data_IF_773124191194
#
_entry.id   IF_773124191194
#
_cell.length_a   1.000
_cell.length_b   1.000
_cell.length_c   1.000
_cell.angle_alpha   90.00
_cell.angle_beta   90.00
_cell.angle_gamma   90.00
#
_symmetry.space_group_name_H-M   'P 1'
#
loop_
_entity.id
_entity.type
_entity.pdbx_description
1 polymer ?
#
# COMPACT_ATOMS: atom_id res chain seq x y z
N UNK A 1 -17.32 -22.16 5.21
CA UNK A 1 -17.50 -21.54 6.16
C UNK A 1 -18.54 -20.68 6.43
N UNK A 2 -18.81 -20.02 7.95
CA UNK A 2 -20.06 -19.65 8.32
C UNK A 2 -20.12 -18.20 6.94
N UNK A 3 -19.52 -17.02 6.72
CA UNK A 3 -19.38 -16.39 6.05
C UNK A 3 -19.85 -16.72 4.41
N UNK A 4 -19.79 -17.91 4.12
CA UNK A 4 -20.38 -18.82 3.16
C UNK A 4 -21.48 -18.90 2.68
N UNK A 5 -21.78 -19.23 3.86
CA UNK A 5 -23.73 -19.30 3.92
C UNK A 5 -24.88 -18.47 3.61
N UNK A 6 -24.50 -17.09 3.28
CA UNK A 6 -24.89 -15.87 2.80
C UNK A 6 -24.36 -14.95 3.42
N UNK A 7 -25.44 -13.26 2.35
CA UNK A 7 -24.76 -11.82 2.50
C UNK A 7 -24.93 -11.55 4.03
N UNK A 8 -25.56 -12.32 4.66
CA UNK A 8 -26.39 -11.73 6.58
C UNK A 8 -25.25 -11.80 7.46
N UNK A 9 -24.81 -13.87 7.03
CA UNK A 9 -23.94 -14.52 7.63
C UNK A 9 -22.11 -13.68 7.56
N UNK A 10 -21.99 -13.18 6.52
CA UNK A 10 -20.67 -12.24 5.93
C UNK A 10 -21.07 -10.89 6.38
N UNK A 11 -22.28 -10.24 6.63
CA UNK A 11 -22.12 -9.27 7.47
C UNK A 11 -21.56 -8.99 8.81
N UNK A 12 -22.35 -9.72 9.37
CA UNK A 12 -21.80 -10.76 11.28
C UNK A 12 -20.69 -10.84 11.19
N UNK A 13 -19.62 -11.96 10.38
CA UNK A 13 -18.76 -12.44 10.29
C UNK A 13 -17.50 -11.33 10.19
N UNK A 14 -17.84 -10.16 8.84
CA UNK A 14 -17.27 -8.81 9.02
C UNK A 14 -17.06 -8.27 10.25
N UNK A 15 -18.17 -8.03 11.59
CA UNK A 15 -18.53 -6.54 12.15
C UNK A 15 -18.09 -7.58 12.98
N UNK A 16 -17.52 -8.61 13.30
CA UNK A 16 -16.97 -9.57 14.19
C UNK A 16 -15.59 -9.50 14.44
N UNK A 17 -14.78 -9.29 13.35
CA UNK A 17 -13.53 -9.17 12.86
C UNK A 17 -13.40 -7.38 13.21
N UNK A 18 -14.09 -6.61 12.30
CA UNK A 18 -14.19 -4.93 13.13
C UNK A 18 -14.13 -5.33 14.58
N UNK A 19 -14.88 -5.55 15.32
CA UNK A 19 -14.81 -5.63 16.52
C UNK A 19 -13.69 -5.94 17.19
N UNK A 20 -13.29 -7.25 17.09
CA UNK A 20 -11.72 -8.08 17.43
C UNK A 20 -10.74 -6.86 16.86
N UNK A 21 -10.51 -6.25 15.99
CA UNK A 21 -9.66 -5.40 15.86
C UNK A 21 -9.86 -4.08 16.66
N UNK A 22 -10.73 -3.88 17.12
CA UNK A 22 -11.24 -1.85 17.87
C UNK A 22 -10.58 -2.86 18.96
N UNK A 23 -11.04 -4.05 19.83
CA UNK A 23 -10.50 -4.37 20.78
C UNK A 23 -9.00 -4.61 20.77
N UNK A 24 -8.60 -5.27 20.01
CA UNK A 24 -6.81 -5.52 20.06
C UNK A 24 -6.13 -4.12 19.62
N UNK A 25 -6.38 -3.20 19.27
CA UNK A 25 -6.19 -1.37 19.55
C UNK A 25 -6.13 -1.10 20.74
N UNK A 26 -7.21 -1.18 21.13
CA UNK A 26 -7.76 -0.49 22.17
C UNK A 26 -6.62 -1.44 23.55
N UNK A 27 -6.52 -1.94 23.55
CA UNK A 27 -5.28 -2.77 24.33
C UNK A 27 -4.06 -2.80 24.05
N UNK A 28 -3.51 -2.23 22.75
CA UNK A 28 -2.24 -2.25 22.46
C UNK A 28 -1.73 -1.02 22.67
N UNK A 29 -2.43 0.10 23.27
CA UNK A 29 -1.73 1.50 23.51
C UNK A 29 -0.70 2.01 23.16
N UNK A 30 -1.29 1.52 21.46
CA UNK A 30 -0.28 2.33 20.60
C UNK A 30 0.32 3.89 20.61
N UNK A 31 0.99 4.31 20.34
CA UNK A 31 0.89 5.91 20.21
C UNK A 31 0.65 6.58 18.85
N UNK A 32 0.21 6.66 18.68
CA UNK A 32 -0.84 6.83 16.79
C UNK A 32 -0.16 8.97 16.28
N UNK A 33 0.29 8.45 15.43
CA UNK A 33 0.64 10.09 14.40
C UNK A 33 -0.58 10.42 14.25
N UNK A 34 -0.94 11.52 14.96
CA UNK A 34 -2.28 11.95 14.73
C UNK A 34 -2.08 13.37 14.75
N UNK A 35 -0.62 14.10 14.50
CA UNK A 35 -0.78 16.15 14.44
C UNK A 35 -0.64 15.94 12.70
N UNK A 36 -0.95 16.68 12.01
CA UNK A 36 -1.20 17.32 10.50
C UNK A 36 -0.24 18.52 10.46
N UNK A 37 0.69 18.67 9.65
CA UNK A 37 1.34 20.06 9.17
C UNK A 37 1.35 19.68 7.73
N UNK A 38 0.61 21.41 6.80
CA UNK A 38 1.00 21.11 5.59
C UNK A 38 2.69 21.82 5.23
N UNK A 39 3.35 22.48 5.96
CA UNK A 39 4.50 23.13 5.74
C UNK A 39 5.62 22.41 5.75
N UNK A 40 6.61 21.78 4.54
CA UNK A 40 7.19 20.90 4.36
C UNK A 40 8.47 21.32 5.59
N UNK A 41 8.76 19.62 5.69
CA UNK A 41 9.89 19.20 6.52
C UNK A 41 11.18 19.82 5.33
N UNK A 42 12.67 20.27 6.18
CA UNK A 42 13.52 20.45 5.05
C UNK A 42 14.17 19.52 4.05
N UNK A 43 13.55 18.46 4.85
CA UNK A 43 14.77 17.00 4.02
C UNK A 43 13.73 15.96 3.16
N UNK A 44 13.97 15.85 2.07
CA UNK A 44 13.54 14.35 1.29
C UNK A 44 14.29 13.31 1.52
N UNK A 45 13.51 12.29 2.05
CA UNK A 45 13.88 10.99 2.23
C UNK A 45 13.30 10.35 0.93
N UNK A 46 12.22 10.20 0.48
CA UNK A 46 11.46 9.42 -0.88
C UNK A 46 10.66 10.25 -1.80
N UNK A 47 10.29 9.82 -2.64
CA UNK A 47 9.33 10.63 -3.86
C UNK A 47 9.25 9.22 -4.28
N UNK A 48 7.50 9.39 -4.28
CA UNK A 48 7.24 8.24 -5.17
C UNK A 48 5.66 8.58 -6.30
N UNK A 49 5.00 8.39 -7.27
CA UNK A 49 3.95 8.60 -8.26
C UNK A 49 3.61 7.33 -8.43
N UNK A 50 1.89 7.40 -8.67
CA UNK A 50 1.11 6.51 -9.00
C UNK A 50 0.67 6.68 -9.67
N UNK A 51 -0.40 5.98 -11.01
CA UNK A 51 -1.76 6.07 -11.55
C UNK A 51 -2.75 6.75 -10.98
N UNK A 52 -3.36 7.70 -10.42
CA UNK A 52 -4.47 8.44 -10.28
C UNK A 52 -5.86 7.76 -11.01
N UNK A 53 -5.67 7.37 -12.20
CA UNK A 53 -6.59 7.21 -13.03
C UNK A 53 -5.95 6.71 -14.48
N UNK A 54 -6.95 5.57 -14.49
CA UNK A 54 -5.93 4.16 -15.96
C UNK A 54 -6.95 4.27 -16.61
N UNK A 55 -6.44 4.25 -17.56
CA UNK A 55 -7.31 4.57 -19.13
C UNK A 55 -7.08 3.19 -20.05
N UNK A 56 -7.80 3.11 -20.48
CA UNK A 56 -7.63 1.41 -21.79
C UNK A 56 -9.01 0.64 -21.70
N UNK A 57 -8.24 -0.75 -22.50
CA UNK A 57 -9.67 -1.67 -22.95
C UNK A 57 -9.81 -2.08 -21.42
N UNK A 58 -11.48 -2.52 -21.42
CA UNK A 58 -11.52 -2.99 -19.88
C UNK A 58 -12.04 -2.24 -18.81
N UNK A 59 -11.32 -0.92 -18.88
CA UNK A 59 -11.14 -0.02 -18.07
C UNK A 59 -12.81 0.07 -17.75
N UNK A 60 -13.28 0.30 -16.59
CA UNK A 60 -14.59 1.20 -16.38
C UNK A 60 -13.95 3.17 -15.79
N UNK A 61 -14.53 3.29 -16.80
CA UNK A 61 -14.06 4.90 -16.27
C UNK A 61 -14.65 5.77 -14.98
N UNK A 62 -15.90 4.97 -15.05
CA UNK A 62 -16.83 5.71 -13.43
C UNK A 62 -16.44 5.36 -12.38
N UNK A 63 -15.70 3.86 -12.30
CA UNK A 63 -15.30 3.15 -11.24
C UNK A 63 -13.59 4.00 -11.09
N UNK A 64 -13.33 4.50 -11.90
CA UNK A 64 -11.65 5.16 -11.49
C UNK A 64 -11.86 6.53 -11.50
N UNK A 65 -12.96 7.56 -12.08
CA UNK A 65 -13.18 8.32 -11.53
C UNK A 65 -13.82 8.52 -10.16
N UNK A 66 -14.32 7.48 -9.51
CA UNK A 66 -14.90 7.10 -7.82
C UNK A 66 -13.58 7.12 -6.91
N UNK A 67 -12.48 6.08 -8.07
CA UNK A 67 -11.37 6.01 -7.08
C UNK A 67 -10.73 6.87 -6.81
N UNK A 68 -10.40 8.09 -7.93
CA UNK A 68 -10.08 9.19 -7.36
C UNK A 68 -10.56 10.58 -6.62
N UNK A 69 -11.95 10.71 -6.50
CA UNK A 69 -12.70 11.06 -5.61
C UNK A 69 -12.30 10.48 -3.85
N UNK A 70 -12.18 8.90 -3.91
CA UNK A 70 -12.34 7.99 -3.03
C UNK A 70 -10.63 8.06 -2.16
N UNK A 71 -9.62 8.84 -2.95
CA UNK A 71 -8.49 8.72 -2.78
C UNK A 71 -8.04 10.26 -2.23
N UNK A 72 -8.93 11.08 -2.94
CA UNK A 72 -8.26 12.91 -2.53
C UNK A 72 -9.38 13.16 -1.07
N UNK A 73 -10.12 12.18 -1.10
CA UNK A 73 -11.28 12.39 0.51
C UNK A 73 -10.48 11.70 1.55
N UNK A 74 -9.61 10.52 1.16
CA UNK A 74 -8.41 10.38 2.26
C UNK A 74 -7.41 10.99 2.21
N UNK A 75 -7.03 11.37 1.53
CA UNK A 75 -5.75 12.12 1.50
C UNK A 75 -6.27 13.54 2.24
N UNK A 76 -7.10 13.93 2.45
CA UNK A 76 -6.92 15.40 3.37
C UNK A 76 -7.03 14.81 4.66
N UNK A 77 -7.18 13.04 4.69
CA UNK A 77 -7.00 12.95 6.77
C UNK A 77 -5.44 12.30 6.59
N UNK A 78 -4.54 12.21 5.43
CA UNK A 78 -3.36 11.56 5.56
C UNK A 78 -1.96 12.79 5.43
N UNK A 79 -2.28 13.39 4.37
CA UNK A 79 -1.63 14.91 4.13
C UNK A 79 -0.99 15.63 4.85
N UNK A 80 0.34 15.78 5.39
CA UNK A 80 0.96 16.33 6.10
C UNK A 80 1.32 15.83 7.59
N UNK A 81 0.65 14.45 7.47
CA UNK A 81 0.85 13.21 8.88
C UNK A 81 2.41 13.82 9.74
N UNK A 82 2.41 14.23 10.57
CA UNK A 82 3.92 14.35 11.26
C UNK A 82 4.11 13.22 12.04
N UNK A 83 4.83 12.22 11.98
CA UNK A 83 5.23 10.76 12.15
C UNK A 83 6.52 10.94 13.63
N UNK A 84 6.55 11.61 14.94
CA UNK A 84 7.88 11.77 16.04
C UNK A 84 8.02 10.43 16.55
N UNK A 85 8.83 10.64 16.97
CA UNK A 85 10.33 9.63 17.66
C UNK A 85 8.76 9.02 18.29
N UNK A 86 8.81 7.56 18.04
CA UNK A 86 8.03 6.62 18.91
C UNK A 86 6.61 6.10 18.48
N UNK A 87 6.14 7.03 17.71
CA UNK A 87 4.50 7.36 17.18
C UNK A 87 4.46 6.00 15.64
N UNK A 88 3.52 5.85 15.86
CA UNK A 88 2.84 4.77 14.73
C UNK A 88 2.00 5.24 13.99
N UNK A 89 1.94 5.11 12.54
CA UNK A 89 1.13 5.69 11.40
C UNK A 89 0.30 4.37 11.38
N UNK A 90 -0.94 4.56 11.21
CA UNK A 90 -2.21 3.72 10.92
C UNK A 90 -3.23 4.14 10.03
N UNK A 91 -3.34 3.75 8.63
CA UNK A 91 -3.81 4.43 7.44
C UNK A 91 -5.82 4.29 8.52
N UNK A 92 -5.78 3.58 8.74
CA UNK A 92 -7.32 3.45 9.30
C UNK A 92 -7.67 4.21 10.37
N UNK A 93 -6.94 4.35 11.59
CA UNK A 93 -6.84 5.35 12.16
C UNK A 93 -7.13 6.82 11.84
N UNK A 94 -6.53 7.07 10.65
CA UNK A 94 -6.69 8.17 10.19
C UNK A 94 -7.58 8.46 9.35
N UNK A 95 -7.80 7.78 8.44
CA UNK A 95 -9.14 7.42 7.66
C UNK A 95 -10.25 7.46 7.91
N UNK A 96 -10.38 6.14 9.02
CA UNK A 96 -11.74 5.93 9.72
C UNK A 96 -12.63 5.29 8.42
N UNK A 97 -13.83 5.01 9.29
CA UNK A 97 -14.56 3.84 8.18
C UNK A 97 -15.30 4.97 7.22
N UNK A 98 -14.72 4.22 5.51
CA UNK A 98 -15.05 4.77 4.18
C UNK A 98 -16.72 5.07 4.20
N UNK A 99 -17.60 6.00 4.25
CA UNK A 99 -19.14 5.57 3.71
C UNK A 99 -19.59 6.79 2.85
N UNK A 100 -20.78 6.20 2.31
CA UNK A 100 -21.48 7.24 1.28
C UNK A 100 -21.93 9.08 2.21
N UNK A 101 -22.10 8.93 3.38
CA UNK A 101 -22.40 10.02 3.78
C UNK A 101 -21.46 11.14 4.01
N UNK A 102 -19.93 10.47 3.87
CA UNK A 102 -18.83 10.94 3.92
C UNK A 102 -18.33 11.39 2.62
N UNK A 103 -19.14 11.13 1.45
CA UNK A 103 -18.39 11.39 -0.06
C UNK A 103 -18.03 10.24 -0.82
N UNK A 104 -17.94 8.89 0.20
CA UNK A 104 -17.35 8.10 -0.50
C UNK A 104 -17.78 7.08 -1.34
N UNK A 105 -17.25 7.16 -2.71
CA UNK A 105 -18.31 6.42 -3.79
C UNK A 105 -17.99 4.94 -3.94
N UNK A 106 -18.61 4.01 -5.06
CA UNK A 106 -18.20 2.47 -5.03
C UNK A 106 -17.27 2.58 -6.19
N UNK A 107 -16.14 2.38 -6.00
CA UNK A 107 -14.66 2.64 -6.12
C UNK A 107 -14.32 0.68 -6.54
N UNK A 108 -13.37 0.39 -7.48
CA UNK A 108 -13.06 -0.90 -7.67
C UNK A 108 -12.33 -1.81 -6.43
N UNK A 109 -13.45 -2.84 -5.91
CA UNK A 109 -12.40 -3.65 -4.87
C UNK A 109 -12.16 -4.92 -5.14
N UNK A 110 -11.71 -6.09 -4.80
CA UNK A 110 -11.30 -6.97 -4.74
C UNK A 110 -11.45 -7.79 -3.90
N UNK A 111 -12.55 -8.69 -3.81
CA UNK A 111 -13.19 -9.61 -3.09
C UNK A 111 -13.51 -11.27 -3.56
N UNK A 112 -12.58 -12.05 -2.78
CA UNK A 112 -12.47 -13.74 -3.52
C UNK A 112 -11.86 -13.79 -4.70
N UNK A 113 -11.15 -13.40 -5.19
CA UNK A 113 -10.21 -12.85 -6.76
C UNK A 113 -11.75 -12.75 -7.77
N UNK A 114 -12.78 -11.67 -7.48
CA UNK A 114 -13.85 -11.22 -8.04
C UNK A 114 -13.30 -9.77 -8.13
N UNK A 115 -13.33 -8.73 -9.17
CA UNK A 115 -13.40 -7.58 -9.27
C UNK A 115 -15.24 -6.84 -9.20
N UNK A 116 -15.36 -6.45 -8.16
CA UNK A 116 -16.73 -5.87 -7.57
C UNK A 116 -16.25 -3.85 -7.24
N UNK A 117 -17.81 -3.09 -7.63
CA UNK A 117 -17.65 -2.45 -7.15
C UNK A 117 -17.99 -2.33 -5.59
N UNK A 118 -17.42 -1.23 -4.69
CA UNK A 118 -17.52 -0.75 -3.58
C UNK A 118 -17.33 0.33 -2.42
N UNK A 119 -17.77 1.12 -1.82
CA UNK A 119 -17.60 2.26 -1.04
C UNK A 119 -16.03 2.04 -0.41
N UNK A 120 -15.47 3.34 -1.33
CA UNK A 120 -13.81 3.43 -1.03
C UNK A 120 -13.04 2.58 -1.50
N UNK A 121 -13.25 2.12 -3.04
CA UNK A 121 -12.40 1.18 -3.56
C UNK A 121 -11.47 2.14 -4.22
N UNK A 122 -10.38 1.70 -4.67
CA UNK A 122 -9.33 2.34 -4.90
C UNK A 122 -8.38 2.73 -3.72
N UNK A 123 -8.47 2.19 -2.34
CA UNK A 123 -8.12 3.27 -1.44
C UNK A 123 -6.52 2.23 -0.96
N UNK A 124 -6.43 1.29 -1.60
CA UNK A 124 -5.16 0.54 -1.75
C UNK A 124 -4.30 1.09 -2.58
N UNK A 125 -4.40 1.48 -3.74
CA UNK A 125 -3.64 2.41 -4.30
C UNK A 125 -3.19 3.67 -3.50
N UNK A 126 -3.82 4.19 -2.39
CA UNK A 126 -3.07 4.97 -1.53
C UNK A 126 -2.14 4.85 -1.01
N UNK A 127 -2.59 3.57 -0.34
CA UNK A 127 -1.67 2.97 0.88
C UNK A 127 -0.12 1.98 0.10
N UNK A 128 -0.39 1.46 -0.96
CA UNK A 128 0.60 1.32 -2.01
C UNK A 128 1.58 2.44 -1.94
N UNK A 129 0.87 3.61 -2.50
CA UNK A 129 1.93 4.94 -2.71
C UNK A 129 2.48 5.30 -1.45
N UNK A 130 2.19 5.18 -0.25
CA UNK A 130 2.51 5.42 1.14
C UNK A 130 3.73 4.53 1.33
N UNK A 131 3.77 3.30 1.01
CA UNK A 131 4.48 1.95 1.58
C UNK A 131 5.33 2.14 0.26
N UNK A 132 5.49 2.52 -0.80
CA UNK A 132 6.55 2.86 -1.51
C UNK A 132 7.32 3.95 -0.92
N UNK A 133 7.13 4.97 -0.97
CA UNK A 133 8.31 5.84 0.28
C UNK A 133 8.50 5.26 1.70
N UNK A 134 8.08 4.99 2.37
CA UNK A 134 8.13 3.84 3.33
C UNK A 134 9.13 2.95 3.17
N UNK A 135 8.79 2.27 2.12
CA UNK A 135 10.00 1.29 1.93
C UNK A 135 11.61 1.40 2.08
N UNK A 136 11.64 2.47 1.31
CA UNK A 136 13.19 2.98 1.03
C UNK A 136 13.69 4.44 1.85
N UNK A 137 13.22 4.03 3.05
CA UNK A 137 13.10 5.11 4.87
C UNK A 137 14.05 3.76 5.36
N UNK A 138 14.01 4.89 6.62
CA UNK A 138 14.05 4.25 8.11
C UNK A 138 13.29 3.43 8.72
N UNK A 139 11.59 4.02 8.34
CA UNK A 139 10.72 3.76 8.84
C UNK A 139 10.59 2.14 8.98
N UNK A 140 9.81 1.80 10.13
CA UNK A 140 9.86 -0.17 10.48
C UNK A 140 8.11 -0.08 9.78
N UNK A 141 8.08 -0.87 9.43
CA UNK A 141 6.73 -1.31 9.02
C UNK A 141 6.21 -2.89 9.67
N UNK A 142 5.39 -1.99 10.74
CA UNK A 142 4.70 -3.01 11.87
C UNK A 142 3.19 -3.94 11.17
N UNK A 143 2.55 -3.71 10.10
CA UNK A 143 1.44 -4.27 9.71
C UNK A 143 1.30 -3.92 8.23
N UNK A 144 1.54 -5.02 7.34
CA UNK A 144 1.44 -5.00 6.13
C UNK A 144 0.46 -6.48 5.79
N UNK A 145 -0.58 -6.34 4.60
CA UNK A 145 -1.12 -7.36 4.33
C UNK A 145 -0.67 -7.60 2.66
N UNK A 146 0.25 -8.16 2.01
CA UNK A 146 0.52 -8.30 0.61
C UNK A 146 -0.62 -8.58 -0.10
N UNK A 147 -0.57 -7.95 -1.53
CA UNK A 147 -1.64 -8.55 -2.60
C UNK A 147 -1.01 -10.10 -2.83
N UNK A 148 -1.77 -10.79 -2.89
CA UNK A 148 -1.73 -12.02 -3.58
C UNK A 148 -1.62 -12.08 -5.00
N UNK A 149 -1.82 -11.07 -6.18
CA UNK A 149 -2.52 -10.99 -7.10
C UNK A 149 -1.78 -10.43 -7.87
N UNK A 150 -1.12 -10.44 -9.19
CA UNK A 150 0.11 -9.74 -10.21
C UNK A 150 -1.26 -9.75 -11.02
N UNK A 151 -2.15 -8.15 -10.95
CA UNK A 151 -3.48 -7.65 -11.76
C UNK A 151 -3.13 -7.12 -12.95
N UNK A 152 -1.75 -6.47 -13.09
CA UNK A 152 -1.41 -6.10 -14.69
C UNK A 152 0.43 -6.88 -15.00
N UNK A 153 0.30 -6.78 -16.70
CA UNK A 153 1.65 -7.09 -16.59
C UNK A 153 2.10 -5.49 -16.28
N UNK A 154 3.45 -5.67 -15.86
CA UNK A 154 4.08 -4.29 -15.92
C UNK A 154 4.21 -3.83 -17.75
N UNK A 155 4.15 -2.48 -17.23
CA UNK A 155 4.14 -1.49 -18.24
C UNK A 155 5.96 -0.49 -18.28
N UNK A 156 6.67 -1.34 -19.20
CA UNK A 156 8.21 -1.09 -19.16
C UNK A 156 9.02 -1.28 -18.08
N UNK A 157 9.86 -0.86 -17.83
CA UNK A 157 11.14 -0.99 -16.19
C UNK A 157 10.53 -1.83 -15.43
N UNK A 158 11.01 -2.97 -15.27
CA UNK A 158 10.09 -3.53 -13.73
C UNK A 158 10.81 -2.79 -12.79
N UNK A 159 9.86 -2.35 -12.17
CA UNK A 159 9.69 -1.72 -10.64
C UNK A 159 9.44 -2.92 -9.46
N UNK A 160 10.34 -3.19 -8.79
CA UNK A 160 10.44 -4.03 -7.59
C UNK A 160 9.85 -3.56 -6.67
N UNK A 161 8.42 -4.93 -6.50
CA UNK A 161 7.96 -4.95 -5.29
C UNK A 161 6.27 -4.10 -5.60
N UNK A 162 5.81 -4.36 -7.13
CA UNK A 162 4.79 -3.70 -7.69
C UNK A 162 3.52 -3.90 -7.23
N UNK A 163 3.62 -5.27 -6.73
CA UNK A 163 2.34 -5.67 -5.95
C UNK A 163 2.10 -5.19 -4.22
N UNK A 164 2.63 -4.80 -3.86
CA UNK A 164 1.91 -3.60 -3.04
C UNK A 164 1.18 -4.18 -1.83
N UNK A 165 0.71 -2.87 -1.09
CA UNK A 165 -0.37 -3.55 0.00
C UNK A 165 -1.61 -3.32 -0.13
N UNK A 166 -2.49 -4.50 0.33
CA UNK A 166 -4.00 -4.14 0.38
C UNK A 166 -4.28 -3.57 2.17
N UNK A 167 -5.39 -2.77 2.10
CA UNK A 167 -5.55 -2.42 3.10
C UNK A 167 -7.44 -2.69 3.22
N UNK A 168 -7.90 -2.94 4.25
CA UNK A 168 -9.42 -3.36 4.37
C UNK A 168 -9.77 -3.05 5.77
N UNK A 169 -10.94 -1.94 5.62
CA UNK A 169 -11.72 -1.06 7.28
C UNK A 169 -11.79 -2.09 8.29
N UNK A 170 -10.30 -1.62 9.29
CA UNK A 170 -10.77 -2.52 10.82
C UNK A 170 -10.38 -4.31 10.56
N UNK A 171 -9.69 -4.59 9.66
CA UNK A 171 -9.72 -6.17 9.05
C UNK A 171 -8.45 -6.10 8.91
N UNK A 172 -7.52 -5.38 7.78
CA UNK A 172 -6.14 -5.26 7.18
C UNK A 172 -6.08 -3.78 7.32
N UNK A 173 -5.27 -3.33 8.31
CA UNK A 173 -4.61 -1.83 8.48
C UNK A 173 -2.87 -1.87 7.83
N UNK A 174 -2.43 -1.09 7.11
CA UNK A 174 -1.43 -0.51 7.01
C UNK A 174 -0.54 0.73 8.01
N UNK A 175 0.08 -0.11 8.66
CA UNK A 175 1.16 0.68 10.00
C UNK A 175 2.64 0.84 9.58
N UNK A 176 3.34 1.79 10.21
CA UNK A 176 4.56 1.58 10.45
C UNK A 176 5.10 2.81 11.58
N UNK A 177 6.36 2.56 12.03
CA UNK A 177 6.63 3.19 13.48
C UNK A 177 7.88 4.29 12.88
N UNK A 178 8.14 5.05 13.46
CA UNK A 178 9.19 5.69 13.45
C UNK A 178 10.12 5.51 14.63
N UNK A 179 10.93 4.71 14.94
CA UNK A 179 12.00 4.52 15.75
C UNK A 179 13.28 5.31 15.68
N UNK A 180 13.12 6.15 15.08
CA UNK A 180 14.53 7.13 14.89
C UNK A 180 13.97 8.45 16.13
N UNK A 181 15.08 9.47 16.13
CA UNK A 181 15.09 10.37 17.46
C UNK A 181 14.76 11.74 16.34
N UNK A 182 14.03 11.48 15.28
CA UNK A 182 13.49 13.05 14.35
C UNK A 182 12.55 12.69 13.98
N UNK A 183 11.43 14.03 13.82
CA UNK A 183 10.46 13.63 13.07
C UNK A 183 10.21 13.66 11.53
N UNK A 184 9.47 12.44 11.08
CA UNK A 184 9.16 12.63 9.28
C UNK A 184 7.67 13.45 9.39
N UNK A 185 7.40 13.21 8.29
CA UNK A 185 6.37 13.76 7.36
C UNK A 185 5.79 13.05 5.87
N UNK A 186 4.42 12.56 6.07
CA UNK A 186 4.08 12.44 5.14
C UNK A 186 3.00 13.18 4.01
N UNK A 187 3.91 13.58 3.16
CA UNK A 187 2.66 15.12 2.06
C UNK A 187 2.28 13.70 1.06
N UNK A 188 1.41 14.29 0.73
CA UNK A 188 0.23 13.70 -0.03
C UNK A 188 -0.97 14.31 -1.07
N UNK A 189 -0.43 14.23 -2.10
CA UNK A 189 -1.34 15.26 -3.52
C UNK A 189 -1.75 14.52 -4.44
N UNK A 190 -2.79 14.64 -5.17
CA UNK A 190 -3.04 14.45 -6.74
C UNK A 190 -2.63 15.29 -7.73
N UNK A 191 -2.83 15.00 -9.10
CA UNK A 191 -3.02 15.93 -10.09
C UNK A 191 -4.59 15.06 -11.09
N UNK A 192 -4.72 15.65 -12.00
CA UNK A 192 -5.53 14.90 -12.73
C UNK A 192 -5.45 13.38 -13.03
N UNK A 193 -4.06 13.17 -13.24
CA UNK A 193 -3.70 11.80 -13.67
C UNK A 193 -3.17 10.94 -12.62
N UNK A 194 -2.56 11.15 -11.82
CA UNK A 194 -0.92 10.85 -10.88
C UNK A 194 -1.66 11.00 -9.51
N UNK A 195 -1.16 10.26 -8.51
CA UNK A 195 -0.99 10.24 -7.04
C UNK A 195 0.04 10.44 -6.69
N UNK A 196 0.57 10.91 -5.37
CA UNK A 196 2.35 11.59 -5.09
C UNK A 196 2.06 11.29 -3.88
N UNK A 197 3.36 10.57 -3.36
CA UNK A 197 3.83 10.52 -1.82
C UNK A 197 4.88 11.31 -2.22
N UNK A 198 5.67 11.88 -0.98
CA UNK A 198 6.69 12.25 -0.42
C UNK A 198 6.75 12.10 1.07
N UNK A 199 8.07 11.33 1.69
CA UNK A 199 8.27 11.12 2.64
C UNK A 199 9.60 12.45 3.05
N UNK A 200 9.30 13.22 4.47
CA UNK A 200 10.51 13.89 4.51
C UNK A 200 10.65 14.09 5.50
N UNK A 201 11.59 14.45 6.28
CA UNK A 201 12.39 14.67 7.64
C UNK A 201 13.36 16.00 8.04
N UNK A 202 13.20 15.68 9.54
CA UNK A 202 13.99 17.09 10.10
C UNK A 202 15.09 17.63 9.24
N UNK A 203 16.05 16.05 9.42
CA UNK A 203 17.32 16.67 9.08
C UNK A 203 17.87 14.90 8.37
N UNK A 204 19.05 15.55 7.32
CA UNK A 204 19.58 14.68 6.45
C UNK A 204 19.91 13.35 7.30
N UNK A 205 19.55 12.24 6.38
CA UNK A 205 19.87 10.77 6.73
C UNK A 205 21.23 10.35 6.84
N UNK A 206 21.76 9.61 7.54
CA UNK A 206 23.32 9.02 7.45
C UNK A 206 23.12 7.99 6.45
N UNK A 207 21.92 7.39 6.13
CA UNK A 207 22.26 5.63 5.46
C UNK A 207 20.89 6.55 4.15
N UNK A 208 21.08 6.07 2.98
CA UNK A 208 20.30 5.74 2.29
C UNK A 208 19.74 4.38 2.15
N UNK A 209 18.31 3.74 1.38
CA UNK A 209 17.69 2.71 0.91
C UNK A 209 17.07 2.50 -0.06
N UNK A 210 17.03 1.07 -0.75
CA UNK A 210 16.94 0.89 -1.89
C UNK A 210 16.18 -0.65 -1.56
N UNK A 211 15.28 -0.91 -2.37
CA UNK A 211 14.13 -2.32 -2.78
C UNK A 211 14.93 -2.64 -3.70
N UNK A 212 15.66 -4.01 -3.68
CA UNK A 212 16.63 -5.19 -4.08
C UNK A 212 15.62 -6.44 -4.80
N UNK A 213 15.22 -6.80 -6.03
CA UNK A 213 14.60 -7.74 -6.23
C UNK A 213 15.13 -8.79 -6.85
N UNK A 214 15.32 -10.32 -6.28
CA UNK A 214 15.99 -11.03 -6.83
C UNK A 214 14.94 -12.29 -7.38
N UNK A 215 15.47 -13.06 -8.11
CA UNK A 215 15.11 -13.90 -9.07
C UNK A 215 13.52 -14.29 -9.09
N UNK A 216 13.27 -12.84 -10.09
CA UNK A 216 11.91 -12.64 -10.66
C UNK A 216 11.90 -13.68 -11.99
N UNK A 217 10.64 -14.31 -11.39
CA UNK A 217 10.46 -15.04 -13.17
C UNK A 217 8.77 -15.90 -12.60
N UNK A 218 8.39 -16.23 -14.04
CA UNK A 218 7.05 -16.51 -13.82
C UNK A 218 7.07 -18.14 -13.84
N UNK A 219 6.31 -18.93 -13.26
CA UNK A 219 5.95 -20.18 -13.09
C UNK A 219 4.54 -21.03 -13.27
N UNK A 220 4.14 -22.04 -13.71
CA UNK A 220 2.71 -22.41 -13.94
C UNK A 220 3.11 -23.63 -12.71
N UNK A 221 1.97 -23.48 -11.84
CA UNK A 221 1.83 -24.30 -10.64
C UNK A 221 -0.08 -24.84 -10.96
N UNK A 222 -0.42 -25.78 -10.99
CA UNK A 222 -1.73 -26.41 -11.06
C UNK A 222 -2.51 -26.10 -11.77
N UNK A 223 -2.16 -25.61 -13.24
CA UNK A 223 -2.33 -24.39 -14.46
C UNK A 223 -3.06 -23.34 -13.99
N UNK A 224 -2.00 -22.49 -13.05
CA UNK A 224 -2.21 -21.51 -13.19
C UNK A 224 -0.80 -20.82 -13.88
N UNK A 225 -0.40 -19.45 -13.33
CA UNK A 225 0.67 -18.83 -13.26
C UNK A 225 0.57 -18.21 -12.61
N UNK A 226 2.10 -17.97 -11.95
CA UNK A 226 2.76 -17.20 -10.50
C UNK A 226 3.84 -16.11 -11.18
N UNK A 227 3.74 -14.99 -10.79
CA UNK A 227 5.11 -14.60 -10.26
C UNK A 227 5.88 -14.67 -9.32
N UNK A 228 7.19 -14.94 -9.11
CA UNK A 228 7.89 -15.52 -8.08
C UNK A 228 9.08 -14.50 -8.31
N UNK A 229 9.27 -13.86 -6.85
CA UNK A 229 11.06 -13.18 -6.64
C UNK A 229 10.73 -12.93 -4.90
N UNK A 230 12.48 -12.50 -5.02
CA UNK A 230 12.67 -12.47 -3.76
C UNK A 230 12.72 -10.68 -3.05
N UNK A 231 12.31 -10.61 -1.89
CA UNK A 231 12.44 -8.74 -2.04
C UNK A 231 13.00 -8.35 -0.98
N UNK A 232 14.07 -7.97 -0.93
CA UNK A 232 14.95 -7.02 0.10
C UNK A 232 15.31 -5.80 0.01
N UNK A 233 15.74 -5.28 1.15
CA UNK A 233 16.04 -3.83 1.44
C UNK A 233 17.30 -3.89 2.00
N UNK A 234 18.09 -2.69 1.11
CA UNK A 234 19.51 -2.64 1.95
C UNK A 234 19.56 -0.85 2.09
N UNK A 235 20.68 -0.98 3.24
CA UNK A 235 20.75 0.14 3.62
C UNK A 235 22.30 0.52 3.31
N UNK A 236 22.60 1.49 2.73
CA UNK A 236 23.92 2.00 2.33
C UNK A 236 24.29 3.02 2.97
N UNK A 237 25.49 3.13 3.13
CA UNK A 237 26.05 4.44 3.69
C UNK A 237 25.90 5.55 2.97
N UNK A 238 25.52 6.75 3.37
CA UNK A 238 25.01 7.83 2.52
C UNK A 238 26.19 8.46 1.85
N UNK A 239 27.10 8.34 2.23
CA UNK A 239 28.56 8.81 2.23
C UNK A 239 29.06 8.07 0.57
N UNK A 240 29.41 6.76 1.01
CA UNK A 240 30.33 5.97 0.48
C UNK A 240 29.39 4.81 -0.05
N UNK A 241 28.39 5.41 -0.23
CA UNK A 241 27.55 4.14 -0.87
C UNK A 241 27.91 2.63 -0.08
N UNK A 242 28.91 2.31 0.74
CA UNK A 242 29.13 1.06 0.92
C UNK A 242 27.61 0.48 1.73
N UNK A 243 27.30 -0.72 1.51
CA UNK A 243 26.39 -1.71 2.00
C UNK A 243 26.81 -1.69 3.17
N UNK A 244 26.21 -1.57 3.97
CA UNK A 244 25.90 -1.91 5.91
C UNK A 244 24.97 -2.70 6.18
N UNK A 245 23.39 -2.84 5.90
CA UNK A 245 22.70 -3.98 6.20
C UNK A 245 22.03 -4.28 4.70
N UNK A 246 21.83 -5.67 4.70
CA UNK A 246 20.79 -6.09 3.86
C UNK A 246 19.24 -7.25 4.86
N UNK A 247 18.29 -6.78 4.81
CA UNK A 247 17.05 -7.50 5.59
C UNK A 247 16.39 -8.23 4.26
N UNK A 248 15.44 -9.35 4.59
CA UNK A 248 14.91 -9.78 3.66
C UNK A 248 13.23 -9.29 4.04
N UNK A 249 12.49 -8.71 3.06
CA UNK A 249 11.16 -8.14 3.17
C UNK A 249 10.30 -9.63 2.48
N UNK A 250 10.16 -10.21 1.94
CA UNK A 250 9.13 -11.06 1.62
C UNK A 250 9.47 -11.67 0.20
N UNK A 251 9.21 -12.74 0.33
CA UNK A 251 8.59 -13.50 -0.89
C UNK A 251 7.18 -13.22 -1.42
N UNK A 252 7.24 -13.09 -3.02
CA UNK A 252 6.65 -12.74 -3.67
C UNK A 252 6.39 -14.03 -4.10
N UNK A 253 4.65 -14.34 -4.12
CA UNK A 253 4.15 -15.29 -4.84
C UNK A 253 2.95 -14.68 -5.74
N UNK A 254 3.20 -14.54 -6.51
CA UNK A 254 1.62 -13.52 -7.08
C UNK A 254 0.98 -14.41 -7.87
N UNK A 255 -0.47 -15.20 -8.25
CA UNK A 255 -0.79 -15.78 -9.09
C UNK A 255 -1.33 -14.10 -9.95
N UNK A 256 -0.94 -14.53 -11.37
CA UNK A 256 -1.10 -13.76 -12.03
C UNK A 256 -2.53 -13.35 -12.88
N UNK A 257 -3.45 -12.43 -13.02
CA UNK A 257 -5.20 -12.29 -12.96
C UNK A 257 -4.73 -11.51 -14.24
N UNK A 258 -4.13 -11.44 -14.97
CA UNK A 258 -4.73 -10.89 -16.74
C UNK A 258 -4.12 -11.90 -17.61
N UNK A 259 -4.38 -11.51 -18.66
CA UNK A 259 -4.18 -12.65 -19.82
C UNK A 259 -2.65 -13.23 -19.80
N UNK A 260 -2.71 -14.91 -19.89
CA UNK A 260 -1.27 -15.38 -19.93
C UNK A 260 -0.31 -15.08 -21.22
N UNK A 261 -0.75 -15.10 -22.27
CA UNK A 261 -0.51 -14.44 -23.73
C UNK A 261 0.23 -12.95 -23.21
N UNK A 262 0.10 -12.41 -22.05
CA UNK A 262 0.80 -11.15 -21.91
C UNK A 262 2.39 -11.40 -21.62
N UNK A 263 2.23 -12.54 -20.77
CA UNK A 263 3.45 -12.97 -19.62
C UNK A 263 4.44 -13.47 -20.78
N UNK A 264 6.09 -12.75 -20.50
CA UNK A 264 7.12 -12.54 -21.42
C UNK A 264 7.48 -14.10 -21.78
N UNK A 265 7.50 -15.08 -22.36
CA UNK A 265 8.29 -16.37 -22.73
C UNK A 265 7.30 -17.31 -22.28
N UNK A 266 6.09 -16.90 -21.58
CA UNK A 266 4.71 -17.84 -21.45
C UNK A 266 5.30 -19.53 -22.64
N UNK A 267 5.45 -19.41 -23.63
CA UNK A 267 5.47 -20.91 -24.24
C UNK A 267 6.38 -22.06 -23.51
N UNK A 268 7.39 -21.45 -22.62
CA UNK A 268 8.10 -22.00 -22.31
C UNK A 268 8.34 -22.51 -20.68
N UNK A 269 6.86 -22.16 -20.35
CA UNK A 269 6.40 -22.05 -19.14
C UNK A 269 5.20 -23.74 -19.10
#
# INVERSE_FOLDING_TARGET
MFCDIGPTCYKIALQKEICKRHIKNFFAQENYADTQDTAPLPCIVAQYSSHLIKRGKGIDPVLQENKAVNIRLANERLNGILIRPGETFSFWHRVGKTTKRKGYRDGRILVRNHILPGIGGGLCNLANTIHRVVLVSPLTVTEFHKHSDALAPDEGPRVPFSSGTSVFYNNGDYRFKNEMDQTFQLLLWCDEDNLYAELRCERPLPCRYRIVEEGHHFQKEGGKYYRVSKIYKETLDAQTGQLLHREFVLDNHSEVMYDPALIPGVEKL
#
